data_IF_714582961375
#
_entry.id   IF_714582961375
#
_cell.length_a   1.000
_cell.length_b   1.000
_cell.length_c   1.000
_cell.angle_alpha   90.00
_cell.angle_beta   90.00
_cell.angle_gamma   90.00
#
_symmetry.space_group_name_H-M   'P 1'
#
loop_
_entity.id
_entity.type
_entity.pdbx_description
1 polymer ?
#
# COMPACT_ATOMS: atom_id res chain seq x y z
N UNK A 1 8.83 5.15 -2.04
CA UNK A 1 7.96 6.86 -2.57
C UNK A 1 7.96 7.28 -1.63
N UNK A 2 7.32 8.40 -1.32
CA UNK A 2 7.43 9.13 -0.10
C UNK A 2 6.10 10.10 -1.18
N UNK A 3 5.36 10.13 -0.68
CA UNK A 3 4.11 11.31 -1.13
C UNK A 3 3.54 12.36 0.21
N UNK A 4 4.24 13.61 -0.32
CA UNK A 4 4.23 14.07 1.25
C UNK A 4 3.70 15.91 0.61
N UNK A 5 3.08 16.62 1.74
CA UNK A 5 2.83 18.05 1.88
C UNK A 5 3.80 18.38 1.71
N UNK A 6 3.91 19.51 0.38
CA UNK A 6 5.12 20.76 0.95
C UNK A 6 4.23 21.70 2.46
N UNK A 7 5.48 21.98 2.94
CA UNK A 7 5.31 22.75 4.47
C UNK A 7 4.00 22.17 5.44
N UNK A 8 4.82 20.64 5.57
CA UNK A 8 3.91 20.15 6.56
C UNK A 8 3.02 20.05 6.88
N UNK A 9 1.64 20.54 5.88
CA UNK A 9 0.58 20.87 6.52
C UNK A 9 -0.55 19.40 6.59
N UNK A 10 -0.16 18.48 6.78
CA UNK A 10 -0.56 17.33 6.90
C UNK A 10 -0.08 16.20 6.82
N UNK A 11 -0.20 14.73 7.82
CA UNK A 11 0.91 13.55 7.57
C UNK A 11 0.81 13.25 6.00
N UNK A 12 2.55 12.77 6.01
CA UNK A 12 3.09 12.12 4.78
C UNK A 12 2.48 10.82 4.95
N UNK A 13 2.54 9.94 3.43
CA UNK A 13 2.00 8.64 2.70
C UNK A 13 3.85 8.44 2.64
N UNK A 14 4.32 7.45 3.84
CA UNK A 14 5.60 7.00 2.93
C UNK A 14 5.84 5.53 2.77
N UNK A 15 7.06 5.28 2.05
CA UNK A 15 7.36 3.75 1.59
C UNK A 15 8.51 3.77 1.00
N UNK A 16 10.06 4.42 1.88
CA UNK A 16 10.94 4.14 1.45
C UNK A 16 11.77 2.55 1.06
N UNK A 17 11.22 1.60 1.77
CA UNK A 17 11.51 0.29 2.31
C UNK A 17 11.99 -0.41 0.40
N UNK A 18 12.70 -0.87 0.28
CA UNK A 18 12.88 -1.80 -0.92
C UNK A 18 12.33 -2.59 -0.77
N UNK A 19 10.92 -3.04 -1.30
CA UNK A 19 9.99 -4.20 -1.18
C UNK A 19 10.36 -5.50 -2.30
N UNK A 20 10.91 -4.96 -3.22
CA UNK A 20 11.64 -5.58 -4.17
C UNK A 20 12.70 -7.03 -3.43
N UNK A 21 13.66 -6.55 -2.99
CA UNK A 21 14.56 -7.16 -1.94
C UNK A 21 14.23 -7.91 -1.28
N UNK A 22 13.05 -7.99 -0.53
CA UNK A 22 12.68 -8.64 0.74
C UNK A 22 11.05 -9.53 0.09
N UNK A 23 10.72 -9.41 -1.06
CA UNK A 23 9.55 -9.85 -1.81
C UNK A 23 9.62 -11.35 -1.58
N UNK A 24 8.44 -11.68 -1.14
CA UNK A 24 7.69 -13.54 -0.68
C UNK A 24 8.25 -13.91 -2.08
N UNK A 25 8.52 -15.05 -2.40
CA UNK A 25 9.12 -15.56 -3.40
C UNK A 25 7.61 -15.86 -4.31
N UNK A 26 6.86 -16.45 -3.98
CA UNK A 26 5.54 -16.65 -4.95
C UNK A 26 4.88 -14.80 -5.26
N UNK A 27 5.11 -13.92 -4.77
CA UNK A 27 4.99 -12.39 -5.43
C UNK A 27 5.73 -11.45 -5.95
N UNK A 28 6.82 -12.40 -5.84
CA UNK A 28 7.95 -12.15 -7.33
C UNK A 28 7.27 -11.36 -8.40
N UNK A 29 7.61 -10.51 -9.55
CA UNK A 29 7.67 -10.67 -10.72
C UNK A 29 8.86 -9.47 -11.18
N UNK A 30 9.17 -9.43 -12.79
CA UNK A 30 9.76 -8.79 -13.07
C UNK A 30 10.64 -7.59 -12.34
N UNK A 31 11.31 -7.13 -12.18
CA UNK A 31 11.27 -5.35 -11.17
C UNK A 31 10.88 -5.47 -10.39
N UNK A 32 9.99 -6.06 -9.63
CA UNK A 32 8.71 -5.40 -8.41
C UNK A 32 8.31 -6.75 -7.65
N UNK A 33 7.71 -6.26 -6.85
CA UNK A 33 6.54 -7.41 -5.99
C UNK A 33 5.35 -7.05 -5.95
N UNK A 34 4.39 -7.98 -6.39
CA UNK A 34 3.28 -7.90 -6.75
C UNK A 34 2.27 -8.17 -5.52
N UNK A 35 1.01 -7.43 -5.43
CA UNK A 35 0.20 -7.80 -4.50
C UNK A 35 -0.51 -9.15 -4.60
N UNK A 36 -1.34 -9.67 -3.25
CA UNK A 36 -1.68 -10.75 -3.31
C UNK A 36 -2.83 -11.05 -4.76
N UNK A 37 -3.52 -10.19 -4.38
CA UNK A 37 -4.68 -9.82 -6.12
C UNK A 37 -3.93 -9.65 -7.19
N UNK A 38 -3.36 -9.03 -7.17
CA UNK A 38 -2.40 -8.98 -8.79
C UNK A 38 -1.72 -10.05 -9.31
N UNK A 39 -1.43 -10.93 -8.64
CA UNK A 39 -0.14 -12.26 -8.20
C UNK A 39 -1.84 -13.64 -8.93
N UNK A 40 -2.37 -13.74 -7.67
CA UNK A 40 -3.02 -14.88 -7.57
C UNK A 40 -4.52 -14.22 -7.79
N UNK A 41 -5.08 -13.36 -7.95
CA UNK A 41 -6.72 -12.86 -8.21
C UNK A 41 -7.51 -13.41 -6.99
N UNK A 42 -8.48 -13.98 -7.66
CA UNK A 42 -9.67 -14.31 -6.53
C UNK A 42 -10.72 -13.51 -5.67
N UNK A 43 -11.26 -13.73 -4.73
CA UNK A 43 -12.39 -12.68 -4.30
C UNK A 43 -11.69 -12.57 -3.00
N UNK A 44 -10.83 -13.37 -2.14
CA UNK A 44 -10.21 -13.48 -1.31
C UNK A 44 -9.57 -12.25 -1.03
N UNK A 45 -8.74 -11.83 -2.31
CA UNK A 45 -7.59 -11.23 -1.91
C UNK A 45 -7.81 -10.02 -3.03
N UNK A 46 -8.68 -9.90 -3.66
CA UNK A 46 -9.37 -8.72 -4.42
C UNK A 46 -10.69 -8.08 -3.68
N UNK A 47 -10.76 -8.70 -2.88
CA UNK A 47 -12.05 -8.18 -2.09
C UNK A 47 -13.37 -7.88 -3.18
N UNK A 48 -13.10 -9.00 -3.28
CA UNK A 48 -14.78 -8.93 -4.39
C UNK A 48 -15.72 -9.81 -3.92
N UNK A 49 -17.24 -10.12 -4.44
CA UNK A 49 -18.32 -10.41 -4.01
C UNK A 49 -18.44 -10.76 -2.50
N UNK A 50 -18.37 -12.07 -2.00
CA UNK A 50 -19.13 -12.02 -0.54
C UNK A 50 -17.39 -11.09 0.40
N UNK A 51 -16.56 -10.98 -0.27
CA UNK A 51 -15.71 -10.12 -0.08
C UNK A 51 -15.82 -8.78 0.04
N UNK A 52 -16.63 -8.27 -0.60
CA UNK A 52 -16.57 -6.88 -0.94
C UNK A 52 -16.04 -5.65 0.27
N UNK A 53 -17.76 -6.46 1.24
CA UNK A 53 -17.67 -5.20 2.57
C UNK A 53 -16.72 -6.05 3.91
N UNK A 54 -16.34 -6.97 3.93
CA UNK A 54 -15.83 -8.11 4.66
C UNK A 54 -14.53 -8.42 3.97
N UNK A 55 -13.64 -7.99 3.89
CA UNK A 55 -12.22 -8.06 3.45
C UNK A 55 -11.15 -8.32 4.63
N UNK A 56 -10.84 -9.36 5.11
CA UNK A 56 -9.77 -9.81 6.04
C UNK A 56 -8.61 -9.63 5.68
N UNK A 57 -7.72 -8.88 6.46
CA UNK A 57 -6.60 -8.93 5.63
C UNK A 57 -5.35 -10.14 5.85
N UNK A 58 -4.45 -10.53 4.31
CA UNK A 58 -4.25 -11.73 4.66
C UNK A 58 -2.70 -11.95 5.22
N UNK A 59 -1.97 -13.00 4.95
CA UNK A 59 -0.42 -13.02 5.21
C UNK A 59 0.19 -11.87 4.59
N UNK A 60 -0.01 -12.12 3.34
CA UNK A 60 0.47 -11.13 2.03
C UNK A 60 0.23 -10.08 2.14
N UNK A 61 -0.63 -9.19 2.57
CA UNK A 61 -1.35 -8.06 2.96
C UNK A 61 -0.50 -7.46 4.18
N UNK A 62 -0.48 -8.33 5.33
CA UNK A 62 0.53 -7.93 6.58
C UNK A 62 1.78 -7.72 6.24
N UNK A 63 2.25 -8.52 4.91
CA UNK A 63 3.80 -8.17 4.76
C UNK A 63 3.94 -6.81 4.23
N UNK A 64 3.10 -6.49 3.32
CA UNK A 64 3.31 -5.51 2.31
C UNK A 64 2.99 -3.97 3.95
N UNK A 65 1.93 -4.15 4.82
CA UNK A 65 1.68 -3.19 5.74
C UNK A 65 3.06 -3.26 6.80
N UNK A 66 3.58 -4.63 6.99
CA UNK A 66 4.73 -4.28 7.80
C UNK A 66 5.84 -3.89 7.54
N UNK A 67 6.11 -3.52 5.59
CA UNK A 67 7.11 -2.95 5.23
C UNK A 67 7.30 -1.64 5.27
N UNK A 68 5.54 -0.85 4.98
CA UNK A 68 5.23 0.47 4.50
C UNK A 68 3.83 0.40 5.26
N UNK A 69 3.91 1.08 6.66
CA UNK A 69 2.64 1.15 7.27
C UNK A 69 1.60 1.69 6.55
N UNK A 70 2.27 3.50 6.59
CA UNK A 70 1.77 4.18 5.84
C UNK A 70 0.81 3.73 4.29
N UNK A 71 0.96 2.87 3.75
CA UNK A 71 0.97 2.07 2.31
C UNK A 71 -0.62 1.69 2.75
N UNK A 72 -1.61 1.81 1.52
CA UNK A 72 -2.01 0.46 1.29
C UNK A 72 -1.85 -0.50 1.16
N UNK A 73 -2.25 -1.92 1.84
CA UNK A 73 -1.48 -3.15 1.77
C UNK A 73 -2.93 -3.66 1.25
N UNK A 74 -4.10 -3.54 1.11
CA UNK A 74 -5.25 -4.37 0.62
C UNK A 74 -6.42 -3.27 0.34
N UNK A 75 -7.59 -3.68 -0.06
CA UNK A 75 -8.38 -2.58 -0.71
C UNK A 75 -8.88 -2.29 0.26
N UNK A 76 -9.11 -3.21 1.70
CA UNK A 76 -9.98 -1.93 2.45
C UNK A 76 -8.91 -1.69 3.88
N UNK A 77 -7.79 -1.66 3.65
CA UNK A 77 -6.48 -0.76 4.31
C UNK A 77 -7.15 0.89 4.74
N UNK A 78 -8.07 1.21 4.74
CA UNK A 78 -8.33 2.76 5.00
C UNK A 78 -8.34 3.05 6.21
N UNK A 79 -8.37 2.37 7.23
CA UNK A 79 -8.45 2.93 8.78
C UNK A 79 -6.92 3.08 9.21
N UNK A 80 -5.51 2.62 8.19
CA UNK A 80 -4.77 2.99 8.66
C UNK A 80 -3.82 4.25 7.11
N UNK A 81 -4.36 3.56 6.00
CA UNK A 81 -3.61 4.53 4.82
C UNK A 81 -4.30 5.75 4.59
N UNK A 82 -5.85 6.05 5.04
CA UNK A 82 -6.06 7.32 4.43
C UNK A 82 -5.86 8.38 4.78
N UNK A 83 -5.47 9.28 4.18
CA UNK A 83 -4.50 11.11 4.42
C UNK A 83 -5.33 11.25 3.65
N UNK A 84 -5.78 12.56 4.27
CA UNK A 84 -6.34 13.94 4.14
C UNK A 84 -5.72 14.92 4.63
N UNK A 85 -5.44 15.79 3.75
CA UNK A 85 -4.71 17.50 3.82
C UNK A 85 -6.36 18.60 3.52
N UNK A 86 -5.90 20.03 3.95
CA UNK A 86 -6.53 20.55 3.48
C UNK A 86 -6.85 21.18 2.56
N UNK A 87 -7.48 21.79 1.81
CA UNK A 87 -7.65 22.17 0.30
C UNK A 87 -6.62 23.38 0.10
N UNK A 88 -5.70 23.32 -1.11
CA UNK A 88 -4.80 24.31 -1.68
C UNK A 88 -3.51 23.38 -1.11
N UNK A 89 -3.42 22.75 -0.42
CA UNK A 89 -2.21 21.86 -0.27
C UNK A 89 -1.20 21.73 -1.50
N UNK A 90 -0.30 21.79 -1.53
CA UNK A 90 0.98 21.50 -2.57
C UNK A 90 1.96 20.04 -2.43
N UNK A 91 1.76 19.40 -3.16
CA UNK A 91 2.55 18.30 -2.62
C UNK A 91 3.38 17.79 -3.39
N UNK A 92 4.79 16.83 -2.54
CA UNK A 92 5.87 16.59 -3.76
C UNK A 92 5.63 15.04 -3.80
N UNK A 93 6.07 14.49 -4.71
CA UNK A 93 6.63 12.83 -4.95
C UNK A 93 7.92 12.67 -5.06
N UNK A 94 8.68 11.79 -4.54
CA UNK A 94 10.27 11.27 -4.02
C UNK A 94 9.86 9.87 -4.39
N UNK A 95 10.48 9.98 -5.79
CA UNK A 95 10.82 8.31 -6.04
C UNK A 95 12.42 8.16 -5.41
N UNK A 96 12.81 6.93 -4.56
CA UNK A 96 14.17 6.69 -3.94
C UNK A 96 14.16 7.56 -3.39
N UNK A 97 13.19 7.63 -1.99
CA UNK A 97 13.70 8.78 -0.91
C UNK A 97 14.63 8.60 0.17
#
# INVERSE_FOLDING_TARGET
MNFEPVGGACRAARCATDITKECLKELQVPGGCASACGKFGGDTYCCRGQFEHNCPPTNYSRFFKGKCPDAYSYAKDDQTSTFTCPAGTNYQIVLCP
#
